data_IF_882995702736
#
_entry.id   IF_882995702736
#
_cell.length_a   1.000
_cell.length_b   1.000
_cell.length_c   1.000
_cell.angle_alpha   90.00
_cell.angle_beta   90.00
_cell.angle_gamma   90.00
#
_symmetry.space_group_name_H-M   'P 1'
#
loop_
_entity.id
_entity.type
_entity.pdbx_description
1 polymer ?
#
# COMPACT_ATOMS: atom_id res chain seq x y z
N UNK A 1 83.88 27.88 -15.17
CA UNK A 1 83.31 27.57 -13.96
C UNK A 1 81.95 28.36 -13.98
N UNK A 2 81.33 27.52 -14.06
CA UNK A 2 79.55 29.14 -13.83
C UNK A 2 79.06 27.50 -12.97
N UNK A 3 78.55 27.59 -11.73
CA UNK A 3 77.68 26.63 -10.74
C UNK A 3 76.38 27.12 -11.36
N UNK A 4 75.42 26.39 -11.68
CA UNK A 4 74.22 26.81 -12.11
C UNK A 4 73.26 25.88 -10.17
N UNK A 5 72.83 26.84 -9.56
CA UNK A 5 71.75 27.13 -8.18
C UNK A 5 70.81 26.63 -9.03
N UNK A 6 70.42 25.05 -8.24
CA UNK A 6 69.14 24.33 -8.21
C UNK A 6 68.01 24.74 -6.77
N UNK A 7 66.93 25.62 -7.88
CA UNK A 7 66.42 26.11 -6.60
C UNK A 7 65.12 24.89 -6.14
N UNK A 8 64.92 24.39 -5.26
CA UNK A 8 64.28 23.29 -4.81
C UNK A 8 62.66 23.83 -4.95
N UNK A 9 62.04 23.70 -5.45
CA UNK A 9 60.66 24.30 -5.41
C UNK A 9 59.59 23.11 -4.69
N UNK A 10 59.44 22.99 -3.44
CA UNK A 10 59.04 22.70 -2.67
C UNK A 10 56.81 22.45 -3.11
N UNK A 11 56.81 21.65 -3.85
CA UNK A 11 55.23 21.56 -4.35
C UNK A 11 54.47 21.26 -2.84
N UNK A 12 53.73 22.18 -2.56
CA UNK A 12 52.76 21.97 -1.69
C UNK A 12 51.38 21.14 -2.30
N UNK A 13 51.44 19.87 -2.12
CA UNK A 13 49.45 19.62 -2.18
C UNK A 13 48.93 19.97 -1.37
N UNK A 14 48.26 20.55 -1.64
CA UNK A 14 46.54 21.02 -0.89
C UNK A 14 46.80 19.57 -0.36
N UNK A 15 46.35 19.42 1.13
CA UNK A 15 45.45 18.38 1.58
C UNK A 15 43.78 18.37 1.67
N UNK A 16 43.14 18.64 0.53
CA UNK A 16 41.84 18.34 0.53
C UNK A 16 41.27 17.25 1.13
N UNK A 17 40.99 18.65 2.63
CA UNK A 17 40.01 18.05 3.75
C UNK A 17 38.88 18.03 2.97
N UNK A 18 38.41 16.39 3.12
CA UNK A 18 37.03 16.25 2.89
C UNK A 18 36.36 16.18 3.97
N UNK A 19 35.86 17.22 4.17
CA UNK A 19 34.78 17.61 5.10
C UNK A 19 33.67 16.92 5.17
N UNK A 20 33.67 15.98 6.43
CA UNK A 20 32.48 15.17 6.48
C UNK A 20 31.60 16.35 6.50
N UNK A 21 30.47 16.36 5.67
CA UNK A 21 29.10 16.81 6.10
C UNK A 21 28.24 16.52 7.15
N UNK A 22 28.89 17.46 7.98
CA UNK A 22 27.90 17.22 9.60
C UNK A 22 26.49 17.34 8.66
N UNK A 23 25.63 16.02 8.69
CA UNK A 23 24.11 16.17 8.74
C UNK A 23 23.73 16.46 9.48
N UNK A 24 22.25 17.54 9.31
CA UNK A 24 21.25 18.30 9.57
C UNK A 24 20.99 18.12 10.92
N UNK A 25 20.80 16.59 11.39
CA UNK A 25 20.11 16.23 12.94
C UNK A 25 21.64 16.28 13.66
N UNK A 26 20.80 17.21 14.77
CA UNK A 26 22.29 17.23 15.90
C UNK A 26 21.37 16.50 17.12
N UNK A 27 20.55 16.11 17.58
CA UNK A 27 19.35 15.48 18.23
C UNK A 27 19.06 14.46 18.15
N UNK A 28 18.81 13.60 19.15
CA UNK A 28 17.92 12.46 18.92
C UNK A 28 16.07 12.57 19.01
N UNK A 29 15.66 12.03 18.23
CA UNK A 29 13.67 12.01 18.17
C UNK A 29 13.05 11.67 18.84
N UNK A 30 12.16 11.19 19.16
CA UNK A 30 11.71 10.11 19.83
C UNK A 30 10.32 9.88 18.96
N UNK A 31 10.06 9.02 18.28
CA UNK A 31 8.90 8.80 17.47
C UNK A 31 7.53 7.96 18.53
N UNK A 32 6.39 7.64 17.79
CA UNK A 32 5.37 6.94 18.16
C UNK A 32 5.94 5.69 18.44
N UNK A 33 5.74 5.09 19.63
CA UNK A 33 5.63 3.43 20.53
C UNK A 33 6.63 3.82 21.26
N UNK A 34 7.12 5.60 21.20
CA UNK A 34 8.56 5.13 22.25
C UNK A 34 9.34 5.22 21.57
N UNK A 35 10.12 5.45 20.07
CA UNK A 35 11.36 4.56 19.76
C UNK A 35 12.19 6.05 19.55
N UNK A 36 13.15 5.86 20.23
CA UNK A 36 14.40 6.89 20.40
C UNK A 36 15.20 6.46 19.06
N UNK A 37 14.94 7.83 18.20
CA UNK A 37 15.96 7.60 16.89
C UNK A 37 17.13 8.48 17.05
N UNK A 38 18.54 7.93 17.13
CA UNK A 38 19.58 9.10 17.21
C UNK A 38 19.84 9.71 16.20
N UNK A 39 20.31 11.02 16.49
CA UNK A 39 21.03 11.93 15.24
C UNK A 39 21.70 10.82 14.38
N UNK A 40 22.76 9.94 14.43
CA UNK A 40 23.39 9.45 13.41
C UNK A 40 22.63 8.79 12.50
N UNK A 41 21.46 7.66 13.35
CA UNK A 41 20.55 7.15 12.41
C UNK A 41 19.47 8.09 11.33
N UNK A 42 19.41 9.37 11.87
CA UNK A 42 18.71 9.86 11.17
C UNK A 42 18.98 11.12 9.58
N UNK A 43 20.77 10.71 10.32
CA UNK A 43 21.86 11.39 9.28
C UNK A 43 22.05 10.42 8.45
N UNK A 44 21.50 9.01 8.69
CA UNK A 44 22.09 8.04 7.49
C UNK A 44 20.79 7.85 6.70
N UNK A 45 19.26 7.95 7.52
CA UNK A 45 18.09 7.85 6.93
C UNK A 45 17.94 8.85 5.95
N UNK A 46 18.33 10.06 6.17
CA UNK A 46 18.64 11.40 5.11
C UNK A 46 19.24 11.54 4.04
N UNK A 47 20.77 10.35 3.76
CA UNK A 47 21.44 10.30 2.54
C UNK A 47 20.79 9.44 1.88
N UNK A 48 20.37 8.44 2.83
CA UNK A 48 20.03 6.94 1.89
C UNK A 48 18.51 7.33 1.36
N UNK A 49 17.57 8.52 1.85
CA UNK A 49 16.73 8.77 0.84
C UNK A 49 17.27 9.64 -0.14
N UNK A 50 18.18 11.02 0.04
CA UNK A 50 18.57 11.57 -1.02
C UNK A 50 19.26 10.46 -2.08
N UNK A 51 19.54 9.63 -1.76
CA UNK A 51 20.43 8.52 -2.78
C UNK A 51 19.33 7.94 -3.73
N UNK A 52 17.98 7.42 -2.72
CA UNK A 52 17.16 6.42 -3.21
C UNK A 52 15.62 7.18 -3.55
N UNK A 53 15.64 7.97 -2.74
CA UNK A 53 13.79 8.02 -2.93
C UNK A 53 13.42 10.00 -3.16
N UNK A 54 14.51 10.46 -3.11
CA UNK A 54 14.37 11.99 -4.01
C UNK A 54 13.63 12.49 -5.15
N UNK A 55 14.13 11.60 -6.02
CA UNK A 55 13.57 11.75 -7.40
C UNK A 55 12.03 11.57 -7.62
N UNK A 56 11.91 10.78 -7.17
CA UNK A 56 10.32 10.41 -6.97
C UNK A 56 9.23 11.11 -5.83
N UNK A 57 10.18 10.89 -4.55
CA UNK A 57 9.34 11.17 -3.85
C UNK A 57 9.48 13.26 -3.28
N UNK A 58 10.57 13.80 -3.72
CA UNK A 58 10.89 15.28 -3.52
C UNK A 58 11.91 15.24 -2.52
N UNK A 59 12.87 16.38 -2.47
CA UNK A 59 13.31 16.73 -0.88
C UNK A 59 12.48 16.91 0.41
N UNK A 60 11.13 17.77 -0.06
CA UNK A 60 10.25 17.94 1.07
C UNK A 60 9.43 16.98 1.25
N UNK A 61 9.44 15.52 0.82
CA UNK A 61 9.02 14.46 1.15
C UNK A 61 7.46 14.81 0.62
N UNK A 62 7.43 15.94 -0.40
CA UNK A 62 6.18 16.01 -0.78
C UNK A 62 5.61 15.40 -2.17
N UNK A 63 5.93 14.56 -2.66
CA UNK A 63 5.85 13.76 -3.82
C UNK A 63 6.08 14.42 -4.74
N UNK A 64 6.45 15.62 -4.58
CA UNK A 64 6.91 16.14 -6.17
C UNK A 64 8.13 16.30 -6.57
N UNK A 65 8.95 15.17 -6.53
CA UNK A 65 10.70 14.72 -7.05
C UNK A 65 10.33 14.66 -8.71
N UNK A 66 11.42 15.34 -9.22
CA UNK A 66 11.70 15.72 -10.64
C UNK A 66 10.97 14.29 -11.21
N UNK A 67 11.16 13.04 -11.31
CA UNK A 67 10.49 12.17 -11.76
C UNK A 67 9.18 11.79 -11.61
N UNK A 68 8.88 12.53 -10.85
CA UNK A 68 7.09 12.43 -10.73
C UNK A 68 6.23 12.53 -11.18
N UNK A 69 6.44 13.67 -12.28
CA UNK A 69 5.64 14.22 -12.96
C UNK A 69 5.11 12.98 -14.00
N UNK A 70 3.63 13.16 -14.42
CA UNK A 70 2.97 11.96 -15.40
C UNK A 70 3.07 10.47 -14.24
N UNK A 71 3.09 10.18 -13.33
CA UNK A 71 2.83 9.31 -12.65
C UNK A 71 1.75 9.11 -11.85
N UNK A 72 1.61 7.64 -12.71
CA UNK A 72 0.12 7.56 -12.12
C UNK A 72 -0.17 6.46 -11.09
N UNK A 73 -0.39 6.21 -10.33
CA UNK A 73 -0.67 7.01 -9.08
C UNK A 73 0.89 7.95 -9.13
N UNK A 74 0.28 9.16 -8.00
CA UNK A 74 1.40 9.34 -8.15
C UNK A 74 1.95 9.65 -6.85
N UNK A 75 3.55 9.86 -6.42
CA UNK A 75 4.14 9.24 -5.47
C UNK A 75 3.61 9.81 -3.91
N UNK A 76 3.90 9.18 -2.97
CA UNK A 76 3.33 9.56 -1.63
C UNK A 76 3.80 10.64 -1.21
N UNK A 77 3.06 11.31 -0.91
CA UNK A 77 3.19 12.69 0.25
C UNK A 77 3.24 12.37 1.68
N UNK A 78 4.70 11.98 2.16
CA UNK A 78 4.81 11.73 3.44
C UNK A 78 4.46 13.13 4.44
N UNK A 79 4.19 14.13 4.04
CA UNK A 79 3.70 15.21 4.73
C UNK A 79 2.48 14.96 5.16
N UNK A 80 1.38 14.39 4.58
CA UNK A 80 0.02 13.54 5.13
C UNK A 80 -0.15 13.19 6.39
N UNK A 81 1.12 12.28 6.44
CA UNK A 81 1.40 11.17 7.64
C UNK A 81 0.58 10.22 7.20
N UNK A 82 -0.48 10.08 6.34
CA UNK A 82 -1.10 8.93 5.50
C UNK A 82 -0.42 7.70 4.80
N UNK A 83 -0.39 6.42 5.34
CA UNK A 83 -0.05 5.47 4.31
C UNK A 83 -0.69 4.16 4.37
N UNK A 84 -1.09 4.40 2.94
CA UNK A 84 -2.37 3.56 1.96
C UNK A 84 -1.99 2.30 2.54
N UNK A 85 -1.04 1.33 2.73
CA UNK A 85 -1.31 -0.15 2.43
C UNK A 85 -0.82 -0.53 3.97
N UNK A 86 -0.81 0.04 5.15
CA UNK A 86 -0.10 -0.53 6.49
C UNK A 86 -1.31 -1.38 6.82
N UNK A 87 -0.80 -2.17 8.06
CA UNK A 87 -1.24 -3.75 7.99
C UNK A 87 -1.92 -2.65 9.87
N UNK A 88 -2.16 -1.88 9.58
CA UNK A 88 -3.39 -1.10 11.44
C UNK A 88 -4.62 -1.13 11.12
N UNK A 89 -5.37 -0.66 11.90
CA UNK A 89 -6.94 -0.11 12.04
C UNK A 89 -6.59 1.67 10.56
N UNK A 90 -8.18 1.65 10.08
CA UNK A 90 -8.10 2.73 9.55
C UNK A 90 -7.82 4.18 10.12
N UNK A 91 -6.93 4.86 9.79
CA UNK A 91 -6.29 5.87 10.55
C UNK A 91 -5.14 6.30 11.56
N UNK A 92 -5.06 5.34 12.16
CA UNK A 92 -3.82 4.55 13.00
C UNK A 92 -2.56 4.87 12.34
N UNK A 93 -1.12 5.02 13.05
CA UNK A 93 0.28 5.08 12.38
C UNK A 93 0.30 3.86 12.17
N UNK A 94 1.26 3.79 11.44
CA UNK A 94 1.76 2.46 10.69
C UNK A 94 2.92 1.47 11.54
N UNK A 95 3.36 0.37 11.78
CA UNK A 95 4.62 0.16 12.14
C UNK A 95 5.57 -0.15 11.08
N UNK A 96 6.73 0.12 11.52
CA UNK A 96 8.32 -0.05 10.76
C UNK A 96 7.70 -0.76 9.78
N UNK A 97 7.89 -2.30 10.15
CA UNK A 97 7.35 -3.30 9.02
C UNK A 97 6.46 -3.09 8.54
N UNK A 98 5.67 -2.54 7.70
CA UNK A 98 4.83 -2.06 6.71
C UNK A 98 5.64 -1.20 5.68
N UNK A 99 6.42 -0.14 6.32
CA UNK A 99 7.05 0.29 5.17
C UNK A 99 8.53 -0.65 5.21
N UNK A 100 9.04 -1.59 5.63
CA UNK A 100 10.11 -2.32 4.94
C UNK A 100 9.29 -3.06 4.06
N UNK A 101 8.36 -3.77 3.98
CA UNK A 101 7.81 -4.48 3.52
C UNK A 101 7.34 -3.41 1.90
N UNK A 102 7.17 -2.62 2.00
CA UNK A 102 6.60 -1.66 0.44
C UNK A 102 7.92 -1.27 0.04
N UNK A 103 9.10 -0.72 1.15
CA UNK A 103 10.22 -0.48 0.23
C UNK A 103 11.45 -1.58 -0.80
N UNK A 104 10.96 -3.16 0.13
CA UNK A 104 11.59 -3.85 -0.29
C UNK A 104 11.14 -4.94 -1.34
N UNK A 105 9.71 -5.09 -1.55
CA UNK A 105 8.78 -5.95 -2.48
C UNK A 105 8.47 -4.70 -3.41
N UNK A 106 8.63 -3.23 -3.43
CA UNK A 106 7.52 -2.22 -4.39
C UNK A 106 6.54 -2.67 -4.01
N UNK A 107 5.42 -1.50 -5.48
CA UNK A 107 4.04 -1.56 -4.97
C UNK A 107 3.53 -1.95 -6.82
N UNK A 108 3.28 -2.97 -6.92
CA UNK A 108 2.81 -3.79 -8.13
C UNK A 108 1.69 -2.93 -8.96
N UNK A 109 2.36 -2.49 -10.27
CA UNK A 109 1.13 -1.81 -11.05
C UNK A 109 1.55 -0.15 -10.73
N UNK A 110 2.61 0.14 -10.13
CA UNK A 110 3.02 1.28 -9.90
C UNK A 110 4.73 1.66 -10.08
N UNK A 111 5.24 2.99 -9.83
CA UNK A 111 7.06 3.31 -10.20
C UNK A 111 7.28 3.06 -8.87
N UNK A 112 6.89 2.61 -7.49
CA UNK A 112 7.38 2.09 -7.14
C UNK A 112 8.06 0.62 -6.87
N UNK A 113 9.26 1.21 -7.44
CA UNK A 113 10.32 -0.53 -7.92
C UNK A 113 10.34 -1.03 -6.12
N UNK A 114 10.85 -2.06 -6.22
CA UNK A 114 11.52 -2.96 -4.74
C UNK A 114 13.01 -2.58 -5.24
N UNK A 115 12.96 -2.23 -3.73
CA UNK A 115 14.70 -1.67 -3.53
C UNK A 115 15.86 -2.38 -2.33
N UNK A 116 16.85 -2.86 -3.01
CA UNK A 116 17.88 -3.62 -1.97
C UNK A 116 18.65 -2.83 -1.43
N UNK A 117 18.28 -2.77 -0.54
CA UNK A 117 19.49 -1.67 0.59
C UNK A 117 19.15 -1.90 1.52
N UNK A 118 20.55 -2.43 2.50
CA UNK A 118 21.10 -3.40 3.92
C UNK A 118 19.56 -2.57 5.02
N UNK A 119 19.29 -3.35 5.99
CA UNK A 119 18.76 -3.49 7.04
C UNK A 119 18.55 -1.77 7.40
N UNK A 120 20.34 -2.02 8.23
CA UNK A 120 20.50 -0.41 8.70
C UNK A 120 19.87 1.17 8.02
N UNK A 121 20.18 0.57 6.56
CA UNK A 121 19.90 2.29 5.67
C UNK A 121 18.65 2.04 5.76
N UNK A 122 17.53 0.75 5.71
CA UNK A 122 16.48 0.58 5.71
C UNK A 122 15.27 1.01 6.74
N UNK A 123 16.10 0.89 8.20
CA UNK A 123 15.25 1.40 9.33
C UNK A 123 15.37 2.91 9.00
N UNK A 124 16.91 3.33 8.99
CA UNK A 124 17.36 4.79 9.18
C UNK A 124 16.78 5.36 7.98
N UNK A 125 16.24 4.86 6.28
CA UNK A 125 15.74 6.17 5.91
C UNK A 125 13.65 5.97 6.66
N UNK A 126 13.29 4.42 6.80
CA UNK A 126 12.08 4.55 7.12
C UNK A 126 11.69 5.94 8.40
N UNK A 127 13.05 5.94 9.49
CA UNK A 127 12.78 6.86 10.57
C UNK A 127 12.92 8.35 10.02
N UNK A 128 13.63 8.62 8.92
CA UNK A 128 13.99 10.09 8.00
C UNK A 128 12.61 10.60 7.92
N UNK A 129 11.60 9.89 6.75
CA UNK A 129 10.43 9.74 6.40
C UNK A 129 9.52 10.35 6.86
N UNK A 130 9.58 9.75 8.13
CA UNK A 130 8.50 10.21 9.68
C UNK A 130 9.07 11.52 9.76
N UNK A 131 9.82 12.07 9.84
CA UNK A 131 10.13 13.38 9.90
C UNK A 131 9.89 14.48 9.24
N UNK A 132 9.07 14.04 7.86
CA UNK A 132 8.48 14.89 6.98
C UNK A 132 6.99 15.34 7.66
N UNK A 133 6.29 14.33 8.68
CA UNK A 133 4.98 14.83 9.38
C UNK A 133 5.45 14.41 10.85
N UNK A 134 6.20 15.92 11.49
CA UNK A 134 6.31 15.20 12.70
C UNK A 134 5.23 15.73 13.49
N UNK A 135 4.09 16.03 13.23
CA UNK A 135 2.74 16.18 14.27
C UNK A 135 1.94 15.11 14.54
N UNK A 136 2.28 14.30 13.48
CA UNK A 136 1.80 13.09 13.34
C UNK A 136 2.53 12.05 13.77
N UNK A 137 4.06 12.02 14.31
CA UNK A 137 5.23 10.93 14.15
C UNK A 137 5.65 11.30 15.65
N UNK A 138 6.40 12.23 15.56
CA UNK A 138 7.20 12.79 17.39
C UNK A 138 5.92 12.81 18.35
N UNK A 139 6.71 12.45 19.31
CA UNK A 139 6.32 12.56 20.67
C UNK A 139 5.83 11.03 21.33
N UNK A 140 6.12 11.10 22.79
CA UNK A 140 6.24 10.24 22.97
C UNK A 140 4.55 9.40 23.48
N UNK A 141 3.77 10.39 23.55
CA UNK A 141 2.48 10.44 23.27
C UNK A 141 1.79 9.84 22.28
N UNK A 142 2.75 9.72 20.78
CA UNK A 142 2.12 9.36 19.74
C UNK A 142 2.17 7.58 20.00
N UNK A 143 1.34 6.91 19.45
CA UNK A 143 1.13 5.34 19.72
C UNK A 143 0.83 4.82 18.44
N UNK A 144 1.34 3.61 17.92
CA UNK A 144 0.81 3.01 16.86
C UNK A 144 0.19 2.16 16.86
N UNK A 145 -0.46 2.11 15.55
CA UNK A 145 -1.88 1.56 15.40
C UNK A 145 -1.88 -0.45 15.51
N UNK A 146 -3.41 -0.77 16.16
CA UNK A 146 -3.75 -1.87 16.30
C UNK A 146 -3.27 -2.82 15.53
N UNK A 147 -2.50 -3.61 15.61
CA UNK A 147 -2.43 -5.52 15.03
C UNK A 147 -3.46 -6.13 14.95
N UNK A 148 -3.70 -6.81 14.21
CA UNK A 148 -4.56 -8.24 14.31
C UNK A 148 -3.99 -9.64 13.66
N UNK A 149 -3.69 -10.83 14.53
CA UNK A 149 -3.08 -11.98 14.15
C UNK A 149 -4.14 -12.04 13.07
N UNK A 150 -3.60 -12.72 11.87
CA UNK A 150 -4.08 -13.75 10.59
C UNK A 150 -4.81 -15.07 11.58
N UNK A 151 -5.91 -14.42 10.86
CA UNK A 151 -6.84 -16.09 11.05
C UNK A 151 -6.48 -17.18 10.70
N UNK A 152 -6.62 -18.56 11.53
CA UNK A 152 -6.38 -19.68 10.81
C UNK A 152 -7.37 -20.27 9.14
N UNK A 153 -6.67 -20.26 8.18
CA UNK A 153 -7.37 -20.57 6.99
C UNK A 153 -8.19 -21.98 7.14
N UNK A 154 -9.45 -21.81 7.17
CA UNK A 154 -10.34 -22.81 7.53
C UNK A 154 -10.92 -23.82 6.30
N UNK A 155 -9.92 -23.24 5.33
CA UNK A 155 -10.70 -23.97 4.26
C UNK A 155 -9.25 -24.65 3.37
N UNK A 156 -8.10 -24.26 3.25
CA UNK A 156 -7.02 -24.90 2.43
C UNK A 156 -7.17 -25.04 1.15
N UNK A 157 -6.14 -25.64 0.63
CA UNK A 157 -6.37 -26.31 -0.83
C UNK A 157 -7.82 -26.84 -1.02
N UNK A 158 -7.70 -28.23 -0.12
CA UNK A 158 -9.03 -29.06 -0.23
C UNK A 158 -10.53 -28.41 -0.63
N UNK A 159 -10.65 -27.45 0.30
CA UNK A 159 -12.14 -26.84 0.36
C UNK A 159 -12.78 -25.10 -0.15
N UNK A 160 -10.75 -25.02 -1.65
CA UNK A 160 -11.10 -23.52 -2.01
C UNK A 160 -12.01 -23.35 -3.11
N UNK A 161 -12.78 -24.71 -3.33
CA UNK A 161 -14.37 -24.30 -4.31
C UNK A 161 -15.77 -24.06 -3.35
N UNK A 162 -15.63 -24.58 -2.11
CA UNK A 162 -16.46 -24.29 -0.92
C UNK A 162 -16.39 -22.54 -0.57
N UNK A 163 -15.23 -22.38 -0.24
CA UNK A 163 -14.72 -21.23 -0.40
C UNK A 163 -14.92 -20.52 -1.28
N UNK A 164 -14.85 -20.37 -2.32
CA UNK A 164 -15.21 -19.56 -3.65
C UNK A 164 -16.18 -19.14 -3.70
N UNK A 165 -17.03 -20.10 -3.63
CA UNK A 165 -18.59 -19.98 -3.78
C UNK A 165 -19.14 -18.90 -2.46
N UNK A 166 -18.74 -19.75 -1.52
CA UNK A 166 -19.05 -18.49 -0.29
C UNK A 166 -18.42 -17.00 -0.22
N UNK A 167 -17.31 -16.86 -1.00
CA UNK A 167 -16.97 -15.43 -1.34
C UNK A 167 -17.87 -14.63 -2.43
N UNK A 168 -18.48 -14.96 -3.01
CA UNK A 168 -19.06 -14.81 -4.06
C UNK A 168 -20.31 -14.32 -3.10
N UNK A 169 -21.22 -14.66 -2.48
CA UNK A 169 -22.11 -14.11 -1.55
C UNK A 169 -21.82 -13.05 -0.72
N UNK A 170 -20.81 -13.46 0.10
CA UNK A 170 -19.82 -12.37 1.15
C UNK A 170 -20.06 -11.13 0.28
N UNK A 171 -19.12 -11.43 -1.31
CA UNK A 171 -18.85 -9.98 -1.62
C UNK A 171 -20.13 -9.43 -2.49
N UNK A 172 -21.20 -10.03 -3.08
CA UNK A 172 -21.93 -9.37 -3.54
C UNK A 172 -23.46 -8.93 -2.42
N UNK A 173 -23.23 -9.44 -1.22
CA UNK A 173 -24.30 -9.46 -0.61
C UNK A 173 -23.85 -9.17 1.38
N UNK A 174 -23.15 -9.67 1.55
CA UNK A 174 -23.10 -9.48 2.83
C UNK A 174 -22.21 -8.17 3.39
N UNK A 175 -20.93 -8.38 2.94
CA UNK A 175 -20.39 -7.31 2.86
C UNK A 175 -20.21 -5.94 1.46
N UNK A 176 -21.18 -6.46 0.56
CA UNK A 176 -21.75 -5.61 0.11
C UNK A 176 -20.34 -4.69 -1.13
N UNK A 177 -19.85 -5.48 -1.34
CA UNK A 177 -18.50 -4.73 -2.07
C UNK A 177 -18.30 -4.37 -3.28
N UNK A 178 -19.93 -5.04 -3.85
CA UNK A 178 -20.39 -3.94 -5.18
C UNK A 178 -21.08 -2.81 -4.88
N UNK A 179 -20.97 -1.96 -4.02
CA UNK A 179 -20.89 -0.35 -3.94
C UNK A 179 -20.04 0.22 -4.22
N UNK A 180 -18.82 -0.13 -4.05
CA UNK A 180 -17.58 0.43 -4.81
C UNK A 180 -16.67 -0.10 -5.93
N UNK A 181 -16.52 -1.53 -5.95
CA UNK A 181 -16.29 -2.29 -6.95
C UNK A 181 -17.19 -2.50 -7.92
N UNK A 182 -16.53 -3.45 -9.02
CA UNK A 182 -18.12 -4.25 -9.86
C UNK A 182 -18.38 -5.15 -9.51
N UNK A 183 -19.37 -5.30 -9.87
CA UNK A 183 -20.31 -6.98 -10.10
C UNK A 183 -19.34 -7.57 -10.94
N UNK A 184 -19.33 -9.25 -10.15
CA UNK A 184 -18.51 -10.32 -11.14
C UNK A 184 -19.63 -11.46 -10.86
N UNK A 185 -21.13 -10.86 -10.95
CA UNK A 185 -22.05 -12.26 -11.05
C UNK A 185 -23.43 -11.22 -11.96
N UNK A 186 -24.16 -12.45 -12.54
CA UNK A 186 -25.52 -11.90 -12.73
C UNK A 186 -26.49 -11.08 -11.40
N UNK A 187 -27.09 -10.54 -12.23
CA UNK A 187 -28.07 -9.54 -11.25
C UNK A 187 -29.15 -11.41 -11.01
N UNK A 188 -29.30 -11.81 -11.57
CA UNK A 188 -30.39 -13.06 -11.43
C UNK A 188 -29.35 -13.66 -9.89
N UNK A 189 -28.15 -14.02 -10.40
CA UNK A 189 -27.28 -14.56 -9.13
C UNK A 189 -27.05 -14.30 -8.00
N UNK A 190 -26.93 -12.91 -8.03
CA UNK A 190 -27.02 -12.08 -6.94
C UNK A 190 -28.89 -11.78 -6.26
N UNK A 191 -29.83 -11.90 -6.88
CA UNK A 191 -30.99 -11.94 -5.96
C UNK A 191 -30.86 -12.98 -5.54
N UNK A 192 -30.74 -14.64 -6.15
CA UNK A 192 -30.57 -15.39 -5.43
C UNK A 192 -29.38 -15.85 -4.13
N UNK A 193 -28.84 -14.84 -4.27
CA UNK A 193 -27.34 -14.73 -3.01
C UNK A 193 -28.35 -14.05 -1.85
N UNK A 194 -29.59 -12.61 -2.29
CA UNK A 194 -29.71 -12.29 -1.41
C UNK A 194 -31.51 -13.06 -0.25
N UNK A 195 -31.70 -13.30 -1.30
CA UNK A 195 -32.85 -14.09 -1.01
C UNK A 195 -32.39 -15.68 -0.19
N UNK A 196 -31.28 -16.38 -0.58
CA UNK A 196 -30.45 -16.97 0.73
C UNK A 196 -30.44 -16.37 1.91
N UNK A 197 -29.83 -15.54 1.81
CA UNK A 197 -28.97 -14.65 2.67
C UNK A 197 -30.10 -13.51 3.67
N UNK A 198 -31.11 -12.91 3.19
CA UNK A 198 -31.58 -12.01 3.99
C UNK A 198 -33.44 -12.43 3.65
N UNK A 199 -33.41 -13.68 3.43
CA UNK A 199 -35.15 -14.36 2.95
C UNK A 199 -36.00 -13.59 2.16
N UNK A 200 -35.38 -12.57 1.14
CA UNK A 200 -36.01 -11.87 0.40
C UNK A 200 -34.53 -11.18 -1.49
N UNK A 201 -35.65 -11.88 -2.70
CA UNK A 201 -35.41 -11.33 -3.52
C UNK A 201 -35.35 -9.98 -4.25
N UNK A 202 -33.89 -10.11 -4.70
CA UNK A 202 -33.60 -8.05 -5.41
C UNK A 202 -34.76 -7.77 -6.61
N UNK A 203 -34.96 -7.09 -6.43
CA UNK A 203 -35.71 -6.61 -7.49
C UNK A 203 -34.57 -5.81 -9.01
N UNK A 204 -35.31 -5.79 -9.91
CA UNK A 204 -34.47 -5.46 -10.89
C UNK A 204 -34.15 -3.81 -10.54
N UNK A 205 -35.16 -3.08 -10.39
CA UNK A 205 -34.46 -1.76 -10.10
C UNK A 205 -34.11 -1.21 -8.83
N UNK A 206 -33.36 -2.57 -8.10
CA UNK A 206 -33.11 -2.24 -6.93
C UNK A 206 -31.14 -2.27 -7.25
N UNK A 207 -30.98 -2.52 -8.21
CA UNK A 207 -29.92 -2.92 -8.95
C UNK A 207 -29.10 -1.43 -9.48
N UNK A 208 -28.19 -1.10 -8.64
CA UNK A 208 -27.59 0.26 -9.37
C UNK A 208 -27.07 -0.15 -10.58
N UNK A 209 -27.61 1.42 -11.65
CA UNK A 209 -27.09 0.96 -12.90
C UNK A 209 -26.14 0.77 -13.23
N UNK A 210 -24.56 1.55 -12.68
CA UNK A 210 -23.63 1.12 -12.69
C UNK A 210 -22.76 -0.45 -11.97
N UNK A 211 -23.85 -1.22 -12.00
CA UNK A 211 -23.29 -2.61 -11.35
C UNK A 211 -21.92 -2.94 -11.39
N UNK A 212 -21.79 -3.26 -12.77
CA UNK A 212 -21.06 -3.44 -14.01
C UNK A 212 -19.67 -2.99 -14.22
N UNK A 213 -19.90 -1.55 -13.86
CA UNK A 213 -18.96 -0.56 -14.24
C UNK A 213 -17.83 -0.25 -13.27
N UNK A 214 -16.61 0.40 -13.55
CA UNK A 214 -15.73 0.93 -12.54
C UNK A 214 -15.96 2.77 -12.04
N UNK A 215 -16.06 1.83 -10.60
CA UNK A 215 -16.51 2.85 -10.17
C UNK A 215 -15.56 4.31 -9.73
N UNK A 216 -15.50 5.44 -9.87
CA UNK A 216 -14.17 6.64 -9.02
C UNK A 216 -14.92 6.92 -7.29
N UNK A 217 -13.80 6.27 -7.01
CA UNK A 217 -14.46 7.02 -5.22
C UNK A 217 -13.44 8.34 -4.80
N UNK A 218 -13.82 9.13 -3.64
CA UNK A 218 -13.37 10.05 -3.02
C UNK A 218 -12.15 9.43 -1.90
N UNK A 219 -11.01 10.00 -2.24
CA UNK A 219 -10.08 9.69 -1.10
C UNK A 219 -9.37 10.83 -0.50
N UNK A 220 -8.14 11.08 0.62
CA UNK A 220 -7.87 11.56 1.42
C UNK A 220 -6.65 12.10 0.93
N UNK A 221 -5.96 11.80 -0.43
CA UNK A 221 -5.30 12.07 -1.19
C UNK A 221 -5.29 13.39 -2.27
N UNK A 222 -6.22 14.03 -2.32
CA UNK A 222 -6.23 15.27 -3.02
C UNK A 222 -6.56 14.64 -4.42
N UNK A 223 -6.50 13.62 -4.76
CA UNK A 223 -7.61 12.79 -5.95
C UNK A 223 -8.03 11.81 -6.17
N UNK A 224 -8.77 11.75 -7.15
CA UNK A 224 -9.72 10.22 -6.98
C UNK A 224 -9.47 9.22 -7.15
N UNK A 225 -10.03 7.89 -6.24
CA UNK A 225 -9.54 6.13 -6.74
C UNK A 225 -10.17 5.65 -7.51
N UNK A 226 -9.64 5.03 -7.93
CA UNK A 226 -10.15 3.78 -8.74
C UNK A 226 -10.25 2.73 -7.83
N UNK A 227 -10.96 1.47 -7.15
CA UNK A 227 -11.45 0.40 -6.84
C UNK A 227 -10.77 -0.48 -7.61
N UNK A 228 -9.61 -1.75 -7.72
CA UNK A 228 -9.53 -2.59 -8.22
C UNK A 228 -10.57 -3.30 -9.45
N UNK A 229 -10.04 -3.31 -10.64
CA UNK A 229 -11.29 -4.52 -11.60
C UNK A 229 -10.16 -6.11 -11.30
N UNK A 230 -10.96 -6.81 -10.57
CA UNK A 230 -9.66 -7.82 -10.18
C UNK A 230 -9.34 -8.75 -10.84
N UNK A 231 -10.70 -9.07 -12.01
CA UNK A 231 -10.29 -9.42 -13.44
C UNK A 231 -8.56 -9.49 -14.00
N UNK A 232 -8.38 -7.50 -14.22
CA UNK A 232 -7.82 -6.90 -14.50
C UNK A 232 -6.42 -6.22 -14.30
N UNK A 233 -6.71 -5.47 -13.00
CA UNK A 233 -5.31 -4.63 -12.27
C UNK A 233 -4.48 -5.55 -11.36
N UNK A 234 -3.14 -4.98 -11.41
CA UNK A 234 -2.77 -5.83 -10.62
C UNK A 234 -3.07 -4.55 -8.79
N UNK A 235 -2.92 -5.92 -7.66
CA UNK A 235 -2.83 -5.46 -6.50
C UNK A 235 -2.11 -5.03 -5.29
N UNK A 236 -1.35 -3.95 -5.27
CA UNK A 236 -0.24 -3.20 -5.43
C UNK A 236 0.19 -3.98 -4.33
N UNK A 237 -0.40 -3.85 -3.18
CA UNK A 237 0.32 -5.09 -1.78
C UNK A 237 -0.13 -5.86 -1.51
N UNK A 238 -0.13 -6.79 -2.47
CA UNK A 238 -0.73 -8.58 -2.19
C UNK A 238 0.03 -9.12 -3.23
N UNK A 239 0.17 -10.35 -2.76
CA UNK A 239 1.34 -11.44 -3.45
C UNK A 239 0.48 -12.62 -3.10
N UNK A 240 -0.55 -13.24 -2.50
CA UNK A 240 -1.23 -14.49 -2.00
C UNK A 240 -2.54 -13.81 -1.25
N UNK A 241 -2.82 -15.26 -0.82
CA UNK A 241 -4.26 -15.32 -0.30
C UNK A 241 -4.23 -14.46 1.12
N UNK A 242 -3.12 -15.08 1.83
CA UNK A 242 -3.24 -14.00 3.23
C UNK A 242 -2.81 -12.75 3.18
N UNK A 243 -2.46 -12.18 2.16
CA UNK A 243 -2.20 -11.03 2.02
C UNK A 243 -3.59 -10.07 1.45
N UNK A 244 -4.33 -10.92 1.00
CA UNK A 244 -5.30 -10.53 0.81
C UNK A 244 -6.49 -10.51 1.84
N UNK A 245 -6.75 -11.20 3.05
CA UNK A 245 -7.05 -11.48 4.01
C UNK A 245 -6.85 -10.20 4.85
N UNK A 246 -5.31 -10.13 5.13
CA UNK A 246 -4.83 -8.47 6.05
C UNK A 246 -5.10 -7.74 5.18
N UNK A 247 -5.33 -7.68 4.02
CA UNK A 247 -6.27 -6.41 3.48
C UNK A 247 -7.42 -6.55 3.49
N UNK A 248 -8.05 -6.98 3.45
CA UNK A 248 -9.74 -7.05 4.22
C UNK A 248 -9.65 -6.53 5.55
N UNK A 249 -9.38 -7.65 6.56
CA UNK A 249 -8.94 -6.80 7.72
C UNK A 249 -8.96 -5.68 8.26
N UNK A 250 -7.84 -4.91 7.63
CA UNK A 250 -7.43 -3.75 7.73
C UNK A 250 -7.94 -2.59 6.72
N UNK A 251 -8.88 -2.81 5.55
CA UNK A 251 -8.70 -1.65 4.62
C UNK A 251 -7.87 -1.47 4.05
N UNK A 252 -7.69 0.08 3.03
CA UNK A 252 -6.93 0.89 2.39
C UNK A 252 -6.89 2.31 3.29
N UNK A 253 -5.68 2.63 3.99
CA UNK A 253 -5.99 3.73 4.42
C UNK A 253 -5.91 5.48 4.01
N UNK A 254 -6.44 5.86 3.85
CA UNK A 254 -6.76 7.27 3.10
C UNK A 254 -7.50 7.28 1.63
N UNK A 255 -8.76 5.49 1.96
CA UNK A 255 -9.03 5.53 0.90
C UNK A 255 -10.79 5.18 1.04
N UNK A 256 -11.82 4.97 -0.18
CA UNK A 256 -13.27 4.59 0.63
C UNK A 256 -12.94 3.15 1.19
N UNK A 257 -12.36 2.29 1.34
CA UNK A 257 -12.22 1.17 1.64
C UNK A 257 -12.06 0.53 2.99
N UNK A 258 -13.19 0.23 4.00
CA UNK A 258 -12.78 -0.03 5.31
C UNK A 258 -11.85 -1.54 5.48
N UNK A 259 -11.59 -1.16 6.80
CA UNK A 259 -11.48 -2.48 7.33
C UNK A 259 -12.60 -3.75 7.91
N UNK A 260 -12.44 -4.99 7.58
CA UNK A 260 -13.45 -5.75 7.38
C UNK A 260 -13.57 -6.81 9.08
N UNK A 261 -12.93 -6.44 9.45
CA UNK A 261 -12.19 -7.30 10.13
C UNK A 261 -13.30 -6.97 12.18
N UNK A 262 -14.40 -7.95 12.30
CA UNK A 262 -15.10 -7.72 13.36
C UNK A 262 -16.63 -7.40 13.14
N UNK A 263 -16.49 -6.74 11.08
CA UNK A 263 -17.61 -6.73 10.46
C UNK A 263 -18.14 -8.17 9.69
N UNK A 264 -17.29 -8.82 9.02
CA UNK A 264 -17.33 -10.38 8.76
C UNK A 264 -16.79 -10.75 9.37
N UNK A 265 -16.78 -12.56 9.40
CA UNK A 265 -16.28 -13.63 10.43
C UNK A 265 -15.01 -13.73 9.54
N UNK A 266 -14.11 -14.68 10.15
CA UNK A 266 -13.28 -14.92 10.16
C UNK A 266 -12.73 -15.87 8.85
N UNK A 267 -13.99 -16.60 9.09
CA UNK A 267 -14.01 -17.38 7.68
C UNK A 267 -14.83 -16.74 6.47
N UNK A 268 -15.46 -15.97 6.69
CA UNK A 268 -15.91 -14.84 5.30
C UNK A 268 -15.12 -13.73 4.97
N UNK A 269 -13.97 -13.43 6.14
CA UNK A 269 -12.57 -12.69 5.61
C UNK A 269 -11.75 -14.01 4.37
N UNK A 270 -11.86 -15.02 4.95
CA UNK A 270 -11.03 -16.07 3.61
C UNK A 270 -11.90 -16.39 2.40
N UNK A 271 -13.40 -16.90 2.76
CA UNK A 271 -13.92 -16.97 1.75
C UNK A 271 -13.75 -15.40 0.96
N UNK A 272 -14.03 -14.70 0.70
CA UNK A 272 -13.46 -13.13 0.26
C UNK A 272 -11.96 -13.14 -0.75
N UNK A 273 -11.15 -13.61 0.49
CA UNK A 273 -9.84 -13.69 -0.73
C UNK A 273 -9.44 -14.73 -1.37
N UNK A 274 -10.26 -16.30 -1.45
CA UNK A 274 -10.57 -16.94 -2.03
C UNK A 274 -11.26 -16.31 -3.69
N UNK A 275 -12.35 -15.92 -3.09
CA UNK A 275 -13.20 -15.39 -4.61
C UNK A 275 -12.35 -14.28 -5.55
N UNK A 276 -11.55 -13.10 -4.39
CA UNK A 276 -10.92 -12.16 -5.36
C UNK A 276 -9.84 -12.99 -5.75
N UNK A 277 -9.17 -13.99 -5.02
CA UNK A 277 -7.77 -14.70 -5.91
C UNK A 277 -8.34 -15.15 -6.69
N UNK A 278 -9.51 -15.85 -7.05
CA UNK A 278 -10.03 -16.39 -8.10
C UNK A 278 -10.37 -15.82 -9.51
N UNK A 279 -10.75 -14.69 -9.41
CA UNK A 279 -10.81 -13.43 -10.16
C UNK A 279 -9.57 -13.01 -10.76
N UNK A 280 -8.57 -12.73 -10.07
CA UNK A 280 -6.98 -12.48 -10.50
C UNK A 280 -6.86 -13.71 -11.49
N UNK A 281 -6.94 -15.06 -11.21
CA UNK A 281 -6.77 -15.72 -11.91
C UNK A 281 -7.57 -16.00 -13.25
N UNK A 282 -8.44 -15.45 -13.43
CA UNK A 282 -8.42 -14.68 -14.91
C UNK A 282 -7.80 -13.92 -15.57
N UNK A 283 -7.03 -13.32 -15.14
CA UNK A 283 -6.41 -12.01 -16.29
C UNK A 283 -5.70 -12.65 -17.00
N UNK A 284 -5.38 -12.43 -18.48
CA UNK A 284 -4.96 -12.57 -19.48
C UNK A 284 -5.59 -13.88 -20.07
N UNK A 285 -6.67 -14.28 -19.44
CA UNK A 285 -6.94 -15.73 -19.89
C UNK A 285 -8.69 -15.46 -20.96
N UNK A 286 -9.17 -16.67 -21.58
CA UNK A 286 -10.53 -16.40 -22.38
C UNK A 286 -11.26 -16.34 -21.03
N UNK A 287 -11.64 -16.95 -20.08
CA UNK A 287 -12.61 -17.18 -19.26
C UNK A 287 -12.60 -15.26 -18.40
N UNK A 288 -12.05 -14.82 -18.73
CA UNK A 288 -12.07 -12.99 -18.61
C UNK A 288 -13.72 -12.64 -19.29
N UNK A 289 -13.15 -12.98 -20.73
CA UNK A 289 -13.56 -12.33 -21.68
C UNK A 289 -14.83 -13.04 -21.78
N UNK A 290 -15.06 -14.11 -21.71
CA UNK A 290 -16.37 -15.16 -21.28
C UNK A 290 -17.49 -13.90 -19.99
N UNK A 291 -16.88 -13.95 -18.89
CA UNK A 291 -17.31 -13.53 -17.51
C UNK A 291 -17.78 -11.96 -18.58
N UNK A 292 -17.22 -11.46 -18.59
CA UNK A 292 -17.39 -9.69 -19.30
C UNK A 292 -18.17 -9.63 -20.18
N UNK A 293 -18.33 -10.58 -21.20
CA UNK A 293 -19.64 -10.73 -21.67
C UNK A 293 -20.80 -11.11 -21.34
N UNK A 294 -20.66 -12.32 -20.65
CA UNK A 294 -22.13 -12.31 -20.14
C UNK A 294 -22.43 -11.45 -19.23
N UNK A 295 -21.77 -9.96 -18.43
CA UNK A 295 -22.33 -9.62 -17.47
C UNK A 295 -22.66 -8.30 -18.39
N UNK A 296 -22.07 -8.06 -19.89
CA UNK A 296 -22.38 -6.49 -20.14
C UNK A 296 -23.84 -6.67 -21.06
N UNK A 297 -24.17 -8.25 -21.18
CA UNK A 297 -25.50 -8.53 -21.86
C UNK A 297 -26.90 -8.55 -20.32
N UNK A 298 -26.48 -7.83 -19.12
CA UNK A 298 -27.50 -7.59 -18.20
C UNK A 298 -27.28 -5.99 -17.74
N UNK A 299 -26.55 -5.34 -18.65
CA UNK A 299 -26.95 -3.74 -18.63
C UNK A 299 -28.23 -3.34 -18.93
#
# INVERSE_FOLDING_TARGET
MIMKNLKNIAFLFPLLLIGCSKGDFKESKTFAGGKVVTASTLNLGQTTYMEYCVSCHGVKGDGNGISAKGMYPPPRNFKLGIYKFANVVGGELPHDEDFYRIIRHGLKGSAMLPWDISDERLDAVVQYIKTFAPQTWEGSDKVLGTKFELPADPFGDVYRHQAIEKGKKVYHVTAACIQCHRGYETKENISKYNEEINKVPLKPEEFASDLYLVKLQDGDYSYKVVPPDFTFHPLRSITDVPSIVQRLMYGVNGSGMPGWKDVVSDEELWALAYYVQSLRDLKDTPARFELLDKLDNQK
#
